data_IF_496588329960
#
_entry.id   IF_496588329960
#
_cell.length_a   1.000
_cell.length_b   1.000
_cell.length_c   1.000
_cell.angle_alpha   90.00
_cell.angle_beta   90.00
_cell.angle_gamma   90.00
#
_symmetry.space_group_name_H-M   'P 1'
#
loop_
_entity.id
_entity.type
_entity.pdbx_description
1 polymer ?
#
# COMPACT_ATOMS: atom_id res chain seq x y z
N UNK A 1 -14.88 -10.82 15.74
CA UNK A 1 -13.29 -9.32 15.07
C UNK A 1 -12.82 -10.35 13.87
N UNK A 2 -13.59 -9.64 12.41
CA UNK A 2 -12.64 -9.83 11.22
C UNK A 2 -11.50 -9.80 10.90
N UNK A 3 -10.31 -10.64 11.57
CA UNK A 3 -9.02 -9.55 11.09
C UNK A 3 -8.85 -9.98 9.26
N UNK A 4 -9.15 -8.00 9.20
CA UNK A 4 -9.22 -7.77 7.42
C UNK A 4 -8.98 -8.66 6.38
N UNK A 5 -9.58 -8.37 5.34
CA UNK A 5 -9.40 -8.80 4.20
C UNK A 5 -8.45 -8.11 3.09
N UNK A 6 -7.56 -8.56 3.37
CA UNK A 6 -5.92 -7.54 2.32
C UNK A 6 -7.12 -7.55 1.01
N UNK A 7 -7.17 -6.64 0.59
CA UNK A 7 -7.68 -6.35 -0.85
C UNK A 7 -6.37 -5.97 -1.60
N UNK A 8 -5.25 -6.40 -2.05
CA UNK A 8 -4.37 -6.21 -2.94
C UNK A 8 -4.74 -5.80 -4.65
N UNK A 9 -4.77 -4.63 -4.98
CA UNK A 9 -4.79 -4.42 -6.02
C UNK A 9 -4.10 -3.80 -6.85
N UNK A 10 -3.20 -4.19 -8.08
CA UNK A 10 -2.17 -3.93 -8.97
C UNK A 10 -2.90 -3.25 -9.83
N UNK A 11 -2.82 -1.70 -9.75
CA UNK A 11 -3.36 -0.64 -10.58
C UNK A 11 -2.30 -0.38 -11.93
N UNK A 12 -2.34 -1.90 -12.73
CA UNK A 12 -1.94 -1.27 -14.07
C UNK A 12 -3.06 -0.99 -15.05
N UNK A 13 -2.79 -0.08 -16.02
CA UNK A 13 -4.32 0.53 -17.04
C UNK A 13 -4.88 -0.27 -16.86
N UNK A 14 -6.36 -0.09 -16.92
CA UNK A 14 -7.76 -1.19 -16.28
C UNK A 14 -8.13 -2.30 -16.82
N UNK A 15 -7.59 -2.24 -18.32
CA UNK A 15 -7.41 -3.63 -18.45
C UNK A 15 -6.94 -4.87 -18.01
N UNK A 16 -5.98 -4.24 -17.31
CA UNK A 16 -4.64 -5.23 -16.49
C UNK A 16 -4.88 -5.21 -14.86
N UNK A 17 -6.15 -5.10 -14.45
CA UNK A 17 -6.27 -4.83 -12.99
C UNK A 17 -6.53 -6.39 -12.88
N UNK A 18 -6.21 -7.28 -11.56
CA UNK A 18 -6.24 -8.14 -11.32
C UNK A 18 -6.56 -7.99 -9.52
N UNK A 19 -7.29 -8.05 -8.91
CA UNK A 19 -7.75 -8.43 -7.46
C UNK A 19 -7.39 -9.93 -7.11
N UNK A 20 -6.82 -9.74 -5.82
CA UNK A 20 -7.01 -11.20 -5.34
C UNK A 20 -7.29 -10.88 -3.97
N UNK A 21 -8.57 -11.56 -3.34
CA UNK A 21 -9.49 -11.73 -2.39
C UNK A 21 -8.55 -13.02 -0.95
N UNK A 22 -7.53 -12.72 -0.40
CA UNK A 22 -7.16 -13.87 0.43
C UNK A 22 -7.80 -13.55 1.93
N UNK A 23 -9.28 -14.56 1.99
CA UNK A 23 -9.62 -15.02 3.08
C UNK A 23 -8.50 -15.04 4.60
N UNK A 24 -8.06 -14.34 5.47
CA UNK A 24 -7.45 -14.49 6.69
C UNK A 24 -7.89 -14.78 8.02
N UNK A 25 -7.63 -16.24 8.01
CA UNK A 25 -8.35 -16.62 9.81
C UNK A 25 -7.76 -15.71 10.76
N UNK A 26 -8.44 -15.17 11.56
CA UNK A 26 -8.65 -14.00 13.09
C UNK A 26 -7.19 -14.60 13.22
N UNK A 27 -6.45 -13.50 13.59
CA UNK A 27 -4.61 -13.41 14.05
C UNK A 27 -4.12 -14.16 13.68
N UNK A 28 -3.89 -14.71 12.30
CA UNK A 28 -2.77 -15.24 11.31
C UNK A 28 -1.83 -14.12 10.70
N UNK A 29 -2.14 -13.00 10.23
CA UNK A 29 -1.30 -12.13 10.20
C UNK A 29 0.04 -11.50 10.75
N UNK A 30 -0.91 -11.23 12.05
CA UNK A 30 -0.19 -10.71 12.81
C UNK A 30 0.35 -8.92 12.42
N UNK A 31 -0.63 -8.58 12.09
CA UNK A 31 -0.78 -7.05 11.39
C UNK A 31 0.23 -6.01 12.72
N UNK A 32 1.33 -5.43 12.72
CA UNK A 32 1.27 -4.41 13.15
C UNK A 32 1.05 -3.45 14.21
N UNK A 33 0.77 -2.94 14.84
CA UNK A 33 -0.01 -1.94 15.09
C UNK A 33 0.79 -0.76 14.85
N UNK A 34 2.03 -0.26 14.48
CA UNK A 34 2.41 0.90 14.09
C UNK A 34 2.96 0.66 12.99
N UNK A 35 2.92 1.73 11.62
CA UNK A 35 3.36 1.27 10.09
C UNK A 35 4.51 1.45 9.83
N UNK A 36 5.73 1.60 11.27
CA UNK A 36 6.87 1.98 10.72
C UNK A 36 7.72 0.78 11.71
N UNK A 37 6.79 -0.53 12.23
CA UNK A 37 7.54 -1.48 12.84
C UNK A 37 6.59 -2.96 12.48
N UNK A 38 7.45 -4.35 11.92
CA UNK A 38 6.81 -5.02 11.91
C UNK A 38 6.88 -5.52 10.72
N UNK A 39 7.04 -6.62 10.02
CA UNK A 39 6.67 -7.12 8.57
C UNK A 39 5.84 -8.02 8.05
N UNK A 40 4.90 -8.05 7.56
CA UNK A 40 3.43 -8.27 6.90
C UNK A 40 4.52 -8.88 5.69
N UNK A 41 4.07 -10.70 5.74
CA UNK A 41 4.37 -11.60 4.87
C UNK A 41 3.18 -12.34 4.44
N UNK A 42 2.52 -12.76 3.04
CA UNK A 42 1.62 -13.34 2.90
C UNK A 42 2.42 -14.46 1.78
N UNK A 43 1.84 -15.33 1.86
CA UNK A 43 2.05 -16.54 0.60
C UNK A 43 1.17 -17.76 1.00
N UNK A 44 1.10 -17.92 -0.77
CA UNK A 44 -0.27 -18.93 -0.90
C UNK A 44 0.79 -19.75 -2.14
N UNK A 45 0.20 -20.58 -3.03
CA UNK A 45 0.53 -21.32 -4.31
C UNK A 45 0.19 -20.62 -4.95
N UNK A 46 -0.49 -19.18 -5.21
CA UNK A 46 -0.38 -18.63 -6.02
C UNK A 46 0.40 -16.77 -6.12
N UNK A 47 0.67 -16.31 -5.02
CA UNK A 47 0.84 -15.39 -4.47
C UNK A 47 1.99 -15.43 -3.59
N UNK A 48 3.05 -14.66 -3.49
CA UNK A 48 4.07 -14.27 -2.38
C UNK A 48 3.98 -12.64 -2.30
N UNK A 49 3.67 -12.42 -1.29
CA UNK A 49 3.58 -10.57 -0.97
C UNK A 49 4.41 -10.20 0.37
N UNK A 50 5.17 -9.73 0.28
CA UNK A 50 6.08 -8.84 1.79
C UNK A 50 6.04 -7.52 1.25
N UNK A 51 5.52 -7.11 2.82
CA UNK A 51 5.89 -5.11 2.90
C UNK A 51 6.71 -5.41 4.73
N UNK A 52 8.21 -5.26 3.99
CA UNK A 52 8.99 -5.11 5.04
C UNK A 52 9.47 -3.88 6.04
N UNK A 53 9.84 -4.06 6.56
CA UNK A 53 10.41 -2.63 7.66
C UNK A 53 11.66 -2.90 8.24
N UNK A 54 13.07 -2.42 7.33
CA UNK A 54 14.12 -2.54 7.84
C UNK A 54 14.76 -0.90 7.21
N UNK A 55 15.84 -0.91 8.95
CA UNK A 55 16.30 0.17 8.99
C UNK A 55 15.99 2.01 8.01
N UNK A 56 14.40 1.86 8.41
CA UNK A 56 14.02 3.06 8.02
C UNK A 56 13.39 3.29 6.40
N UNK A 57 13.47 2.20 5.87
CA UNK A 57 13.00 1.58 4.65
C UNK A 57 12.15 0.61 4.58
N UNK A 58 11.38 0.65 3.48
CA UNK A 58 10.02 -0.02 3.51
C UNK A 58 10.66 -1.03 2.06
N UNK A 59 10.52 -2.31 2.31
CA UNK A 59 10.89 -3.16 1.33
C UNK A 59 9.48 -3.62 0.80
N UNK A 60 8.94 -3.58 -0.46
CA UNK A 60 8.12 -4.17 -0.87
C UNK A 60 8.01 -5.71 -1.98
N UNK A 61 8.16 -6.80 -1.60
CA UNK A 61 8.06 -8.26 -2.78
C UNK A 61 6.95 -8.27 -3.39
N UNK A 62 6.90 -8.61 -4.63
CA UNK A 62 5.39 -9.23 -4.66
C UNK A 62 6.17 -10.85 -6.08
N UNK A 63 5.56 -11.82 -6.03
CA UNK A 63 5.83 -12.73 -6.83
C UNK A 63 4.16 -13.48 -7.32
N UNK A 64 3.85 -13.05 -8.21
CA UNK A 64 2.60 -13.37 -8.66
C UNK A 64 2.57 -14.16 -10.16
N UNK A 65 2.64 -15.55 -10.48
CA UNK A 65 2.97 -15.69 -11.53
C UNK A 65 1.71 -15.90 -12.25
N UNK A 66 0.81 -15.97 -11.64
CA UNK A 66 -0.56 -16.14 -12.56
C UNK A 66 -1.01 -14.86 -13.02
N UNK A 67 -0.78 -13.14 -12.63
CA UNK A 67 -1.05 -12.00 -12.81
C UNK A 67 -1.58 -11.99 -14.35
N UNK A 68 -2.44 -11.64 -14.05
CA UNK A 68 -3.06 -11.28 -15.83
C UNK A 68 -2.85 -12.55 -16.81
N UNK A 69 -3.77 -13.07 -16.28
CA UNK A 69 -3.70 -14.73 -17.49
C UNK A 69 -2.14 -14.99 -17.51
N UNK A 70 -1.13 -14.91 -16.57
CA UNK A 70 -0.27 -15.89 -16.53
C UNK A 70 0.81 -14.87 -17.42
N UNK A 71 0.65 -13.32 -17.55
CA UNK A 71 1.55 -12.84 -18.00
C UNK A 71 2.90 -12.22 -16.69
N UNK A 72 2.22 -13.23 -14.86
CA UNK A 72 3.24 -12.45 -13.85
C UNK A 72 3.82 -10.92 -13.78
N UNK A 73 3.58 -10.99 -12.77
CA UNK A 73 4.04 -9.57 -11.92
C UNK A 73 5.01 -10.27 -10.69
N UNK A 74 6.14 -9.77 -10.63
CA UNK A 74 7.28 -9.60 -9.91
C UNK A 74 7.90 -8.34 -9.48
N UNK A 75 8.12 -8.03 -8.35
CA UNK A 75 8.20 -7.16 -8.23
C UNK A 75 9.35 -6.76 -6.72
N UNK A 76 10.29 -6.06 -6.57
CA UNK A 76 11.18 -5.83 -5.37
C UNK A 76 11.87 -4.37 -5.74
N UNK A 77 10.96 -3.86 -4.75
CA UNK A 77 10.86 -2.24 -4.55
C UNK A 77 11.44 -2.04 -3.12
N UNK A 78 12.41 -0.56 -2.95
CA UNK A 78 12.74 -0.02 -1.63
C UNK A 78 12.07 1.64 -1.88
N UNK A 79 11.59 1.58 -0.90
CA UNK A 79 11.25 3.08 -0.21
C UNK A 79 11.90 3.38 0.43
N UNK A 80 12.53 4.79 0.28
CA UNK A 80 13.53 5.33 1.58
C UNK A 80 12.18 6.74 1.77
N UNK A 81 11.83 6.04 3.72
CA UNK A 81 11.27 7.01 4.52
C UNK A 81 12.54 8.26 4.14
N UNK A 82 12.04 9.59 3.94
CA UNK A 82 12.81 10.67 4.59
C UNK A 82 12.14 10.96 5.44
N UNK A 83 12.62 11.90 6.90
CA UNK A 83 12.08 12.32 8.06
C UNK A 83 11.13 13.27 7.48
N UNK A 84 10.12 12.83 6.28
CA UNK A 84 9.21 13.68 6.07
C UNK A 84 7.49 13.90 6.28
N UNK A 85 6.97 14.93 6.06
CA UNK A 85 5.96 15.07 7.29
C UNK A 85 4.78 13.71 6.50
N UNK A 86 3.93 13.36 7.73
CA UNK A 86 3.17 12.58 7.74
C UNK A 86 1.44 12.86 7.92
N UNK A 87 1.09 12.78 7.33
CA UNK A 87 -0.77 13.07 7.10
C UNK A 87 -1.15 11.97 8.01
N UNK A 88 -1.84 12.65 9.30
CA UNK A 88 -2.53 11.56 10.44
C UNK A 88 -4.06 11.84 10.23
N UNK A 89 -4.83 10.78 9.98
CA UNK A 89 -6.10 11.09 10.25
C UNK A 89 -7.15 10.27 11.27
N UNK A 90 -7.79 10.55 12.19
CA UNK A 90 -7.98 9.99 13.16
C UNK A 90 -10.27 10.46 13.03
N UNK A 91 -11.03 10.09 12.55
CA UNK A 91 -12.27 10.32 12.00
C UNK A 91 -13.20 8.98 13.45
N UNK A 92 -14.19 9.66 13.85
CA UNK A 92 -15.14 8.84 14.48
C UNK A 92 -16.63 9.01 13.17
N UNK A 93 -17.12 7.87 13.40
CA UNK A 93 -18.32 7.86 12.19
C UNK A 93 -19.52 8.40 13.34
N UNK A 94 -20.29 8.77 12.63
CA UNK A 94 -21.67 9.14 12.93
C UNK A 94 -23.08 8.44 13.54
N UNK A 95 -22.79 7.62 12.78
CA UNK A 95 -23.73 6.17 12.97
C UNK A 95 -23.41 5.00 13.83
N UNK A 96 -22.10 5.06 13.87
CA UNK A 96 -21.96 3.99 15.09
C UNK A 96 -20.59 4.57 16.05
N UNK A 97 -20.52 4.71 16.91
CA UNK A 97 -19.82 5.12 17.85
C UNK A 97 -18.74 4.32 18.54
N UNK A 98 -19.01 2.97 17.92
CA UNK A 98 -17.96 2.02 18.13
C UNK A 98 -16.91 1.81 16.94
N UNK A 99 -17.49 2.82 15.77
CA UNK A 99 -16.41 2.43 14.28
C UNK A 99 -15.95 4.24 14.47
N UNK A 100 -14.40 3.78 13.82
CA UNK A 100 -13.46 4.64 13.98
C UNK A 100 -12.75 4.14 12.64
N UNK A 101 -12.07 5.08 12.11
CA UNK A 101 -10.98 5.29 11.12
C UNK A 101 -9.76 5.78 11.53
N UNK A 102 -8.64 5.17 11.30
CA UNK A 102 -7.12 5.87 12.10
C UNK A 102 -6.27 5.54 10.29
N UNK A 103 -5.87 6.74 10.28
CA UNK A 103 -4.91 5.99 8.76
C UNK A 103 -3.71 7.44 9.05
N UNK A 104 -2.52 6.62 8.28
CA UNK A 104 -1.60 7.33 8.15
C UNK A 104 -1.39 7.64 6.27
N UNK A 105 -0.39 8.61 6.06
CA UNK A 105 -0.86 8.87 4.58
C UNK A 105 1.04 9.68 4.35
N UNK A 106 2.04 8.93 3.70
CA UNK A 106 3.34 9.60 3.72
C UNK A 106 3.10 9.43 2.05
N UNK A 107 4.01 10.41 1.41
CA UNK A 107 4.33 10.78 0.36
C UNK A 107 5.89 10.75 0.14
N UNK A 108 6.01 11.05 -1.29
CA UNK A 108 7.33 11.14 -1.92
C UNK A 108 8.61 10.58 -1.13
N UNK A 109 8.12 9.38 -0.94
CA UNK A 109 9.78 8.39 -0.38
C UNK A 109 10.06 7.86 -1.72
N UNK A 110 11.12 8.24 -1.68
CA UNK A 110 12.24 8.17 -3.00
C UNK A 110 12.44 6.52 -2.97
N UNK A 111 11.77 5.92 -4.40
CA UNK A 111 11.58 4.63 -4.74
C UNK A 111 12.77 4.50 -5.76
N UNK A 112 13.23 3.06 -5.25
CA UNK A 112 14.08 1.91 -5.97
C UNK A 112 14.09 0.51 -6.16
N UNK A 113 14.32 -0.25 -7.21
CA UNK A 113 13.65 -1.15 -7.72
C UNK A 113 13.77 -1.56 -8.83
N UNK A 114 12.74 -2.59 -8.85
CA UNK A 114 12.63 -3.31 -10.23
C UNK A 114 11.20 -4.07 -10.10
N UNK A 115 10.43 -3.83 -11.47
CA UNK A 115 9.15 -4.56 -11.55
C UNK A 115 9.22 -5.28 -12.57
N UNK A 116 9.05 -6.60 -12.62
CA UNK A 116 8.50 -7.46 -14.15
C UNK A 116 7.34 -7.74 -14.18
N UNK A 117 6.68 -7.57 -15.46
CA UNK A 117 5.56 -7.33 -15.48
C UNK A 117 5.36 -7.98 -17.33
N UNK A 118 4.92 -9.39 -17.66
CA UNK A 118 4.47 -9.35 -19.49
C UNK A 118 5.80 -9.87 -19.58
N UNK A 119 7.07 -10.14 -18.90
CA UNK A 119 8.49 -10.24 -19.61
C UNK A 119 9.33 -9.34 -19.90
N UNK A 120 8.58 -7.93 -19.64
CA UNK A 120 9.07 -6.86 -19.55
C UNK A 120 9.47 -5.83 -18.47
N UNK A 121 11.13 -5.98 -18.45
CA UNK A 121 11.28 -5.22 -16.94
C UNK A 121 11.18 -3.37 -16.59
N UNK A 122 10.89 -3.18 -15.53
CA UNK A 122 10.66 -1.48 -15.28
C UNK A 122 11.65 -1.36 -14.25
N UNK A 123 12.26 -0.15 -14.26
CA UNK A 123 13.05 -0.21 -12.99
C UNK A 123 12.78 1.36 -13.02
N UNK A 124 13.02 1.51 -11.65
CA UNK A 124 12.62 2.67 -10.48
C UNK A 124 13.95 3.30 -10.18
N UNK A 125 14.44 4.55 -10.61
CA UNK A 125 14.84 5.59 -9.77
C UNK A 125 14.91 5.93 -8.97
N UNK A 126 15.52 6.32 -7.79
CA UNK A 126 15.22 7.16 -6.56
C UNK A 126 15.24 8.60 -7.14
N UNK A 127 16.17 9.09 -7.90
CA UNK A 127 15.92 10.49 -8.76
C UNK A 127 14.72 11.17 -9.24
N UNK A 128 13.77 10.45 -9.84
CA UNK A 128 12.80 10.30 -10.29
C UNK A 128 11.51 9.97 -10.10
N UNK A 129 11.65 8.65 -9.00
CA UNK A 129 10.38 7.78 -8.69
C UNK A 129 10.38 7.89 -7.08
N UNK A 130 8.90 8.01 -7.09
CA UNK A 130 8.29 8.04 -5.57
C UNK A 130 7.41 7.17 -5.22
N UNK A 131 7.01 6.72 -4.01
CA UNK A 131 6.30 6.04 -3.35
C UNK A 131 5.26 6.40 -2.26
N UNK A 132 4.27 5.89 -2.34
CA UNK A 132 3.92 6.26 -1.09
C UNK A 132 2.81 5.36 0.09
N UNK A 133 3.14 5.99 1.25
CA UNK A 133 2.22 4.85 2.31
C UNK A 133 0.55 5.53 2.30
N UNK A 134 -0.36 4.50 2.29
CA UNK A 134 -1.36 4.44 2.83
C UNK A 134 -1.52 3.32 3.91
N UNK A 135 -1.35 3.24 5.21
CA UNK A 135 -1.47 2.92 6.16
C UNK A 135 -2.73 2.84 7.37
N UNK A 136 -3.78 2.50 7.61
CA UNK A 136 -4.73 2.30 8.43
C UNK A 136 -5.23 1.22 9.21
N UNK A 137 -6.19 1.49 10.26
CA UNK A 137 -6.78 0.47 11.41
C UNK A 137 -8.15 1.22 11.60
N UNK A 138 -9.03 0.13 11.96
CA UNK A 138 -10.11 0.75 12.47
C UNK A 138 -11.52 -0.25 12.31
N UNK A 139 -12.95 0.27 12.59
CA UNK A 139 -13.73 -0.79 12.84
C UNK A 139 -14.81 0.17 11.68
N UNK A 140 -14.32 -0.30 10.09
CA UNK A 140 -15.71 0.62 9.47
C UNK A 140 -17.12 0.30 9.80
N UNK A 141 -17.84 1.51 9.16
CA UNK A 141 -18.80 1.02 9.13
C UNK A 141 -19.76 0.30 7.58
N UNK A 142 -20.53 -0.51 7.18
CA UNK A 142 -20.86 -1.74 6.24
C UNK A 142 -21.07 -0.57 4.66
N UNK A 143 -21.85 0.42 5.35
CA UNK A 143 -21.72 1.55 4.23
C UNK A 143 -20.91 2.71 4.00
N UNK A 144 -20.14 3.00 3.45
CA UNK A 144 -18.98 3.75 3.30
C UNK A 144 -18.55 4.01 1.98
N UNK A 145 -18.73 5.54 1.45
CA UNK A 145 -18.24 5.78 0.23
C UNK A 145 -17.46 7.34 0.97
N UNK A 146 -16.20 7.15 0.29
CA UNK A 146 -15.43 8.50 0.13
C UNK A 146 -14.45 8.72 -1.23
N UNK A 147 -14.08 9.61 -1.51
CA UNK A 147 -13.28 10.03 -2.62
C UNK A 147 -11.98 10.25 -1.97
N UNK A 148 -10.78 9.72 -2.82
CA UNK A 148 -9.49 10.22 -2.32
C UNK A 148 -8.24 10.08 -3.47
N UNK A 149 -7.26 11.25 -3.61
CA UNK A 149 -6.26 11.10 -4.07
C UNK A 149 -5.37 11.47 -3.56
N UNK A 150 -4.25 10.93 -4.06
CA UNK A 150 -2.69 11.14 -3.75
C UNK A 150 -1.54 11.27 -4.81
N UNK A 151 -0.71 12.24 -4.74
CA UNK A 151 0.20 12.46 -5.28
C UNK A 151 1.57 12.61 -4.95
N UNK A 152 2.70 12.26 -5.47
CA UNK A 152 4.23 12.77 -4.90
C UNK A 152 4.82 13.03 -5.97
N UNK A 153 5.63 14.75 -6.39
CA UNK A 153 6.54 14.74 -7.22
C UNK A 153 7.65 15.51 -6.89
N UNK A 154 8.35 16.11 -7.87
CA UNK A 154 9.66 17.01 -7.37
C UNK A 154 9.22 18.42 -8.38
N UNK A 155 9.46 19.32 -8.02
CA UNK A 155 9.04 20.57 -8.41
C UNK A 155 10.81 21.45 -7.96
N UNK A 156 11.25 22.05 -9.20
CA UNK A 156 12.40 23.25 -8.80
C UNK A 156 13.49 22.49 -7.54
N UNK A 157 13.24 21.28 -7.70
CA UNK A 157 14.43 20.40 -6.51
C UNK A 157 13.78 20.42 -5.20
N UNK A 158 12.56 20.43 -4.96
CA UNK A 158 11.24 20.40 -4.23
C UNK A 158 10.54 19.20 -3.84
N UNK A 159 10.47 18.67 -3.34
CA UNK A 159 9.42 17.59 -3.08
C UNK A 159 8.53 17.79 -2.84
N UNK A 160 7.21 17.12 -3.11
CA UNK A 160 5.66 17.65 -3.30
C UNK A 160 5.42 16.91 -3.26
N UNK A 161 3.94 16.32 -2.34
CA UNK A 161 3.17 15.38 -2.25
C UNK A 161 1.98 16.01 -1.73
N UNK A 162 0.75 15.38 -1.80
CA UNK A 162 -0.43 15.74 -1.26
C UNK A 162 -1.68 14.41 -1.27
N UNK A 163 -2.46 14.87 -0.31
CA UNK A 163 -3.39 13.87 -0.09
C UNK A 163 -4.50 14.81 0.01
N UNK A 164 -5.74 14.22 -0.67
CA UNK A 164 -6.97 15.09 -0.82
C UNK A 164 -8.71 14.17 -0.79
N UNK A 165 -9.40 14.47 0.09
CA UNK A 165 -9.97 13.77 0.82
C UNK A 165 -11.85 14.03 0.73
N UNK A 166 -12.33 13.36 0.79
CA UNK A 166 -13.79 14.10 0.69
C UNK A 166 -14.75 12.58 0.99
N UNK A 167 -15.85 13.01 1.98
CA UNK A 167 -16.73 12.31 2.13
C UNK A 167 -17.07 11.08 3.12
N UNK A 168 -16.32 11.85 3.94
CA UNK A 168 -15.48 10.71 5.33
C UNK A 168 -17.10 11.20 6.50
#
# INVERSE_FOLDING_TARGET
ELDSVSFIDFSVPREHTQGNILPFPLGRLHMPSDSSIGDVKISNSKLGLEFLVKDEKRIIRCDFPEFDGGKGLKANITLESLDDDTMVIATPFKTDKKAFYYNQKINCMRACGKVMYDGKLYEFSPETDFGGLDWGRGVWTYDNIWYWGSGSGEVDGHRFGFNIGYGF
#
